data_IF_820219338531
#
_entry.id   IF_820219338531
#
_cell.length_a   1.000
_cell.length_b   1.000
_cell.length_c   1.000
_cell.angle_alpha   90.00
_cell.angle_beta   90.00
_cell.angle_gamma   90.00
#
_symmetry.space_group_name_H-M   'P 1'
#
loop_
_entity.id
_entity.type
_entity.pdbx_description
1 polymer ?
#
# COMPACT_ATOMS: atom_id res chain seq x y z
N UNK A 1 -0.81 -0.49 26.45
CA UNK A 1 -0.85 -0.24 25.45
C UNK A 1 -1.55 -0.78 24.59
N UNK A 2 -2.23 -0.54 23.62
CA UNK A 2 -3.21 -1.96 23.18
C UNK A 2 -3.37 -1.72 21.09
N UNK A 3 -2.62 0.36 21.00
CA UNK A 3 -2.66 0.61 19.89
C UNK A 3 -1.34 1.36 19.14
N UNK A 4 -1.07 1.88 17.98
CA UNK A 4 0.13 2.70 17.57
C UNK A 4 -0.95 4.25 17.12
N UNK A 5 -0.48 5.26 16.95
CA UNK A 5 -1.25 6.21 16.84
C UNK A 5 -0.02 7.00 15.81
N UNK A 6 0.01 7.21 14.37
CA UNK A 6 0.76 8.10 13.34
C UNK A 6 0.63 9.42 13.41
N UNK A 7 1.72 10.18 13.40
CA UNK A 7 1.03 11.90 12.51
C UNK A 7 0.00 12.16 11.97
N UNK A 8 -0.11 11.03 11.15
CA UNK A 8 -1.97 11.51 10.01
C UNK A 8 -3.04 10.84 11.19
N UNK A 9 -2.74 10.71 12.02
CA UNK A 9 -4.45 10.32 13.30
C UNK A 9 -4.69 9.04 12.65
N UNK A 10 -3.68 8.02 11.86
CA UNK A 10 -3.76 6.71 11.76
C UNK A 10 -3.58 5.54 12.90
N UNK A 11 -4.79 4.98 13.09
CA UNK A 11 -4.52 4.14 14.37
C UNK A 11 -4.63 2.31 13.77
N UNK A 12 -3.19 2.15 14.31
CA UNK A 12 -2.98 0.57 13.53
C UNK A 12 -3.20 -0.09 15.46
N UNK A 13 -4.13 -1.10 15.27
CA UNK A 13 -4.31 -2.21 16.58
C UNK A 13 -2.58 -2.42 16.49
N UNK A 14 -2.20 -2.82 17.93
CA UNK A 14 -0.83 -3.93 18.04
C UNK A 14 -1.76 -5.29 18.14
N UNK A 15 -0.40 -6.08 17.42
CA UNK A 15 -1.10 -7.88 17.44
C UNK A 15 -1.15 -8.01 18.58
N UNK A 16 -0.57 -7.72 19.81
CA UNK A 16 -0.82 -7.85 21.29
C UNK A 16 -0.99 -6.29 22.08
N UNK A 17 -1.62 -6.75 23.33
CA UNK A 17 -1.76 -5.49 24.12
C UNK A 17 -0.43 -5.60 24.82
N UNK A 18 0.56 -4.35 25.05
CA UNK A 18 1.18 -4.71 26.00
C UNK A 18 1.30 -3.62 27.01
N UNK A 19 1.81 -4.04 27.99
CA UNK A 19 2.14 -3.82 29.53
C UNK A 19 3.31 -3.46 30.41
N UNK A 20 3.80 -2.68 30.90
CA UNK A 20 5.01 -1.86 31.15
C UNK A 20 5.42 -3.15 32.39
N UNK A 21 4.15 -3.33 33.87
CA UNK A 21 4.43 -3.83 34.39
C UNK A 21 5.08 -5.17 34.33
N UNK A 22 4.96 -5.78 33.21
CA UNK A 22 5.15 -7.31 32.76
C UNK A 22 6.62 -7.21 32.48
N UNK A 23 7.70 -6.30 32.79
CA UNK A 23 9.13 -5.57 32.25
C UNK A 23 9.34 -4.85 33.59
N UNK A 24 9.08 -5.00 35.09
CA UNK A 24 9.51 -4.26 36.14
C UNK A 24 9.15 -2.89 36.04
N UNK A 25 9.02 -2.55 34.92
CA UNK A 25 8.54 -1.02 34.78
C UNK A 25 10.25 -0.21 34.30
N UNK A 26 11.01 -1.07 34.02
CA UNK A 26 12.08 -0.70 33.36
C UNK A 26 11.73 -0.45 31.89
N UNK A 27 12.30 1.35 31.63
CA UNK A 27 11.92 1.83 30.54
C UNK A 27 12.74 1.62 29.41
N UNK A 28 13.95 1.21 29.35
CA UNK A 28 14.82 0.97 28.48
C UNK A 28 14.27 -0.80 28.15
N UNK A 29 13.77 -1.81 28.79
CA UNK A 29 13.22 -2.96 28.73
C UNK A 29 12.00 -2.87 27.97
N UNK A 30 11.45 -2.43 28.33
CA UNK A 30 9.78 -2.09 27.62
C UNK A 30 9.92 -1.50 26.56
N UNK A 31 10.52 -0.49 26.36
CA UNK A 31 9.88 0.24 25.43
C UNK A 31 10.93 -0.69 24.00
N UNK A 32 11.93 -1.56 24.29
CA UNK A 32 12.50 -2.02 22.98
C UNK A 32 11.59 -3.11 22.59
N UNK A 33 11.26 -4.04 23.41
CA UNK A 33 9.90 -4.70 23.58
C UNK A 33 8.79 -4.66 22.68
N UNK A 34 8.24 -2.94 22.89
CA UNK A 34 7.20 -2.41 22.33
C UNK A 34 7.76 -2.16 21.03
N UNK A 35 8.79 -1.37 20.93
CA UNK A 35 9.34 -0.98 19.56
C UNK A 35 9.42 -2.18 18.65
N UNK A 36 9.57 -3.42 19.23
CA UNK A 36 9.70 -4.66 18.11
C UNK A 36 8.36 -4.91 18.25
N UNK A 37 7.36 -4.79 18.86
CA UNK A 37 5.99 -5.69 18.70
C UNK A 37 5.18 -4.43 17.64
N UNK A 38 5.74 -3.30 17.61
CA UNK A 38 5.15 -2.26 17.12
C UNK A 38 5.74 -2.27 15.20
N UNK A 39 6.76 -3.08 15.22
CA UNK A 39 7.71 -3.59 13.88
C UNK A 39 6.99 -5.06 13.40
N UNK A 40 6.66 -5.82 14.20
CA UNK A 40 5.67 -6.85 14.13
C UNK A 40 4.68 -6.66 13.67
N UNK A 41 3.76 -5.65 14.05
CA UNK A 41 2.28 -4.92 13.89
C UNK A 41 2.26 -4.42 12.18
N UNK A 42 3.37 -4.05 12.03
CA UNK A 42 3.36 -3.27 10.59
C UNK A 42 3.59 -4.53 9.66
N UNK A 43 4.64 -5.20 10.11
CA UNK A 43 4.64 -6.31 8.90
C UNK A 43 3.39 -7.28 8.85
N UNK A 44 2.85 -7.76 10.04
CA UNK A 44 1.78 -8.18 9.96
C UNK A 44 0.73 -7.54 8.89
N UNK A 45 0.17 -6.19 9.07
CA UNK A 45 -0.48 -5.55 8.65
C UNK A 45 -0.43 -5.52 6.77
N UNK A 46 1.24 -5.74 6.82
CA UNK A 46 1.89 -5.09 4.96
C UNK A 46 1.18 -6.65 4.66
N UNK A 47 1.65 -8.10 5.41
CA UNK A 47 1.43 -9.43 4.71
C UNK A 47 -0.07 -9.59 4.58
N UNK A 48 -1.13 -8.90 5.71
CA UNK A 48 -2.59 -9.23 5.22
C UNK A 48 -2.95 -8.50 4.22
N UNK A 49 -2.46 -7.08 3.84
CA UNK A 49 -2.86 -6.02 3.17
C UNK A 49 -2.50 -7.07 1.72
N UNK A 50 -1.56 -6.90 1.20
CA UNK A 50 -1.04 -7.84 0.11
C UNK A 50 -1.55 -8.85 0.10
N UNK A 51 -2.09 -10.21 1.29
CA UNK A 51 -2.98 -11.19 0.58
C UNK A 51 -4.47 -11.04 0.60
N UNK A 52 -4.66 -9.91 0.91
CA UNK A 52 -6.27 -9.63 0.80
C UNK A 52 -6.49 -9.07 -0.56
N UNK A 53 -5.57 -8.02 -1.52
CA UNK A 53 -5.85 -7.53 -2.72
C UNK A 53 -6.55 -7.69 -3.27
N UNK A 54 -6.25 -9.25 -4.07
CA UNK A 54 -6.57 -10.10 -4.84
C UNK A 54 -8.51 -10.24 -4.46
N UNK A 55 -8.70 -10.24 -3.18
CA UNK A 55 -10.00 -11.00 -2.96
C UNK A 55 -10.67 -9.44 -2.78
N UNK A 56 -10.88 -8.70 -3.34
CA UNK A 56 -11.75 -7.30 -3.22
C UNK A 56 -11.90 -6.43 -4.50
N UNK A 57 -12.94 -5.70 -4.63
CA UNK A 57 -12.53 -4.88 -5.88
C UNK A 57 -11.85 -3.66 -4.83
N UNK A 58 -10.92 -3.01 -5.78
CA UNK A 58 -9.70 -2.44 -5.53
C UNK A 58 -10.30 -1.36 -4.67
N UNK A 59 -11.14 -0.65 -5.39
CA UNK A 59 -11.53 0.49 -4.81
C UNK A 59 -12.51 0.47 -2.85
N UNK A 60 -12.47 -0.65 -2.41
CA UNK A 60 -13.00 -1.04 -1.19
C UNK A 60 -11.48 -1.03 -0.77
N UNK A 61 -10.78 -2.25 -1.14
CA UNK A 61 -9.38 -2.31 -0.66
C UNK A 61 -8.80 -1.56 -0.25
N UNK A 62 -8.75 -0.32 -0.90
CA UNK A 62 -7.98 1.20 -0.37
C UNK A 62 -8.35 1.35 0.42
N UNK A 63 -9.56 1.71 1.11
CA UNK A 63 -10.49 2.27 2.19
C UNK A 63 -10.26 1.60 3.53
N UNK A 64 -9.86 0.37 3.45
CA UNK A 64 -9.52 -0.61 4.27
C UNK A 64 -8.71 -0.68 4.90
N UNK A 65 -7.37 -0.80 4.53
CA UNK A 65 -5.76 -0.67 4.74
C UNK A 65 -5.46 0.25 5.36
N UNK A 66 -4.17 -0.16 6.41
CA UNK A 66 -3.40 1.71 6.36
C UNK A 66 -2.58 2.47 5.43
N UNK A 67 -2.54 3.36 5.25
CA UNK A 67 -2.26 3.70 4.30
C UNK A 67 -0.90 3.42 3.57
N UNK A 68 0.12 3.83 4.60
CA UNK A 68 1.90 2.60 4.32
C UNK A 68 1.49 1.49 3.75
N UNK A 69 0.61 0.70 4.42
CA UNK A 69 0.72 -0.67 4.17
C UNK A 69 -0.61 -0.69 2.48
N UNK A 70 -1.31 -0.16 1.84
CA UNK A 70 -1.66 0.62 0.65
C UNK A 70 -0.84 1.18 -0.38
N UNK A 71 -0.07 1.87 0.40
CA UNK A 71 1.42 2.27 -0.71
C UNK A 71 2.26 1.00 -1.10
N UNK A 72 2.38 0.52 0.08
CA UNK A 72 3.48 -0.62 -0.17
C UNK A 72 2.95 -1.89 -1.55
N UNK A 73 2.06 -2.24 -1.06
CA UNK A 73 1.17 -3.40 -1.35
C UNK A 73 1.12 -2.80 -3.26
N UNK A 74 0.38 -1.63 -3.72
CA UNK A 74 0.31 -0.95 -4.93
C UNK A 74 1.38 -0.79 -5.44
N UNK A 75 2.56 -0.74 -4.99
CA UNK A 75 3.99 -0.52 -5.77
C UNK A 75 4.15 -1.78 -6.06
N UNK A 76 3.90 -2.77 -4.98
CA UNK A 76 4.52 -4.50 -5.25
C UNK A 76 3.53 -5.04 -6.10
N UNK A 77 2.78 -4.60 -6.28
CA UNK A 77 1.19 -5.69 -7.48
C UNK A 77 1.82 -4.76 -8.66
N UNK A 78 2.03 -3.56 -8.52
CA UNK A 78 2.48 -3.17 -10.08
C UNK A 78 3.49 -3.51 -10.84
N UNK A 79 4.63 -3.65 -10.10
CA UNK A 79 6.14 -3.68 -10.24
C UNK A 79 6.18 -5.68 -10.64
N UNK A 80 5.18 -6.24 -9.95
CA UNK A 80 4.53 -7.33 -10.66
C UNK A 80 3.57 -7.64 -11.75
N UNK A 81 2.72 -7.32 -11.97
CA UNK A 81 2.17 -7.19 -13.02
C UNK A 81 2.52 -6.51 -14.30
N UNK A 82 3.86 -5.49 -14.10
CA UNK A 82 4.59 -4.88 -15.47
C UNK A 82 5.74 -6.24 -16.15
N UNK A 83 6.56 -6.69 -14.95
CA UNK A 83 7.34 -7.87 -15.06
C UNK A 83 6.29 -9.05 -15.58
N UNK A 84 5.36 -9.62 -15.43
CA UNK A 84 4.76 -10.79 -15.65
C UNK A 84 4.13 -10.67 -17.25
N UNK A 85 3.35 -8.57 -17.18
CA UNK A 85 3.17 -8.87 -18.85
C UNK A 85 4.11 -8.30 -19.67
N UNK A 86 5.50 -7.71 -19.55
CA UNK A 86 6.57 -8.25 -20.40
C UNK A 86 7.00 -9.67 -20.77
N UNK A 87 7.04 -10.12 -19.64
CA UNK A 87 7.37 -12.16 -19.76
C UNK A 87 6.74 -12.56 -20.67
N UNK A 88 5.55 -12.29 -20.27
CA UNK A 88 3.89 -13.46 -21.21
C UNK A 88 3.55 -12.91 -22.09
N UNK A 89 3.62 -11.43 -22.51
CA UNK A 89 2.93 -10.85 -23.27
C UNK A 89 3.61 -10.13 -24.52
N UNK A 90 4.87 -9.09 -24.03
CA UNK A 90 5.75 -8.61 -24.02
C UNK A 90 5.32 -7.44 -24.52
N UNK A 91 5.78 -6.49 -25.61
CA UNK A 91 5.38 -5.16 -26.20
C UNK A 91 3.63 -5.11 -26.24
N UNK A 92 2.85 -5.97 -26.70
CA UNK A 92 1.38 -5.52 -27.17
C UNK A 92 0.54 -5.96 -25.68
N UNK A 93 1.47 -6.46 -24.65
CA UNK A 93 0.86 -7.02 -23.33
C UNK A 93 1.07 -5.44 -22.97
N UNK A 94 2.47 -4.98 -23.30
CA UNK A 94 2.84 -3.44 -22.12
C UNK A 94 1.52 -2.44 -22.75
N UNK A 95 1.69 -2.07 -23.86
CA UNK A 95 0.37 -1.42 -24.24
C UNK A 95 -0.57 -1.59 -24.08
N UNK A 96 -0.93 -2.63 -23.55
CA UNK A 96 -2.69 -2.18 -22.84
C UNK A 96 -2.77 -2.49 -21.54
N UNK A 97 -1.14 -2.90 -20.84
CA UNK A 97 -1.36 -2.32 -19.19
C UNK A 97 -1.73 -1.20 -19.38
N UNK A 98 -0.68 -0.21 -20.00
CA UNK A 98 -0.40 1.30 -20.71
C UNK A 98 -1.96 1.63 -20.26
N UNK A 99 -3.03 1.20 -21.27
CA UNK A 99 -4.10 1.90 -21.10
C UNK A 99 -4.57 1.38 -19.50
N UNK A 100 -4.61 0.05 -19.19
CA UNK A 100 -4.98 -0.19 -17.39
C UNK A 100 -4.72 0.84 -16.74
N UNK A 101 -3.57 1.26 -16.63
CA UNK A 101 -3.16 2.34 -15.84
C UNK A 101 -3.85 3.75 -15.87
N UNK A 102 -4.22 3.76 -16.77
CA UNK A 102 -4.96 5.39 -17.66
C UNK A 102 -6.76 4.78 -16.97
N UNK A 103 -7.46 3.61 -16.65
CA UNK A 103 -8.23 3.64 -16.23
C UNK A 103 -8.37 3.49 -14.98
N UNK A 104 -7.05 2.62 -14.61
CA UNK A 104 -7.14 2.52 -12.58
C UNK A 104 -7.25 3.85 -11.89
N UNK A 105 -6.13 5.31 -12.68
CA UNK A 105 -6.26 6.38 -12.37
C UNK A 105 -7.30 7.16 -12.35
N UNK A 106 -8.47 7.02 -13.38
CA UNK A 106 -9.10 7.40 -13.58
C UNK A 106 -10.28 6.98 -12.39
N UNK A 107 -10.30 5.87 -12.27
CA UNK A 107 -10.95 5.37 -10.75
C UNK A 107 -10.82 5.79 -9.94
N UNK A 108 -8.94 5.86 -9.44
CA UNK A 108 -8.65 6.40 -8.14
C UNK A 108 -8.73 8.10 -8.06
N UNK A 109 -8.81 8.74 -9.29
CA UNK A 109 -9.49 10.29 -9.31
C UNK A 109 -10.67 10.13 -8.59
N UNK A 110 -11.85 9.42 -9.54
CA UNK A 110 -13.09 9.36 -8.77
C UNK A 110 -13.17 9.18 -7.65
N UNK A 111 -12.37 8.44 -6.73
CA UNK A 111 -12.15 7.89 -5.26
C UNK A 111 -11.91 8.86 -4.70
N UNK A 112 -10.72 9.98 -4.57
CA UNK A 112 -10.54 11.09 -3.78
C UNK A 112 -11.36 11.93 -4.08
N UNK A 113 -12.19 12.52 -5.52
CA UNK A 113 -13.12 13.30 -5.24
C UNK A 113 -14.31 12.92 -4.60
N UNK A 114 -14.65 11.59 -4.38
CA UNK A 114 -15.84 10.98 -3.27
C UNK A 114 -15.71 11.62 -1.51
N UNK A 115 -16.57 11.32 -1.15
CA UNK A 115 -16.69 10.89 0.51
C UNK A 115 -15.56 9.83 0.82
N UNK A 116 -15.12 10.25 1.58
CA UNK A 116 -13.42 9.28 2.36
C UNK A 116 -13.21 10.06 3.56
N UNK A 117 -13.29 9.28 4.78
CA UNK A 117 -12.19 10.12 5.30
C UNK A 117 -10.86 10.71 5.41
N UNK A 118 -10.78 11.72 6.41
CA UNK A 118 -9.54 12.16 6.35
C UNK A 118 -7.72 11.50 5.80
N UNK A 119 -7.94 10.16 6.97
CA UNK A 119 -6.91 9.89 6.96
C UNK A 119 -6.87 9.06 5.80
N UNK A 120 -7.85 8.30 5.05
CA UNK A 120 -8.01 7.99 3.70
C UNK A 120 -7.85 8.38 2.57
N UNK A 121 -8.49 9.49 2.87
CA UNK A 121 -8.09 10.92 1.42
C UNK A 121 -6.54 11.43 1.87
N UNK A 122 -5.57 11.03 2.70
CA UNK A 122 -4.09 11.53 2.07
C UNK A 122 -3.61 10.40 1.59
N UNK A 123 -3.98 9.01 1.98
CA UNK A 123 -3.53 7.92 1.30
C UNK A 123 -3.61 8.36 0.10
N UNK A 124 -4.90 8.08 -0.21
CA UNK A 124 -5.25 8.42 -2.26
C UNK A 124 -5.09 9.45 -3.01
N UNK A 125 -4.29 10.65 -2.00
CA UNK A 125 -3.58 11.94 -2.89
C UNK A 125 -2.00 11.38 -2.62
N UNK A 126 -1.42 10.79 -1.86
CA UNK A 126 -0.20 10.08 -2.06
C UNK A 126 0.26 8.83 -3.19
N UNK A 127 -1.10 7.80 -3.25
CA UNK A 127 -1.23 7.22 -4.15
C UNK A 127 -1.40 7.61 -5.63
N UNK A 128 -2.22 8.46 -5.87
CA UNK A 128 -2.32 9.41 -7.33
C UNK A 128 -0.74 9.69 -7.55
N UNK A 129 -0.18 10.21 -6.85
CA UNK A 129 1.02 11.02 -7.45
C UNK A 129 2.22 9.33 -7.66
N UNK A 130 2.23 8.51 -6.75
CA UNK A 130 2.57 7.46 -7.17
C UNK A 130 2.49 6.66 -8.54
N UNK A 131 1.35 6.74 -8.67
CA UNK A 131 0.50 5.72 -9.67
C UNK A 131 0.25 6.84 -11.34
N UNK A 132 0.68 8.28 -11.16
CA UNK A 132 1.24 9.34 -12.11
C UNK A 132 2.33 8.53 -12.36
N UNK A 133 3.74 8.04 -11.76
CA UNK A 133 4.85 7.92 -11.87
C UNK A 133 5.02 6.59 -12.83
N UNK A 134 3.98 5.77 -11.99
CA UNK A 134 4.31 4.53 -12.26
C UNK A 134 3.39 4.14 -14.01
N UNK A 135 2.90 4.99 -14.05
CA UNK A 135 1.98 5.38 -15.72
C UNK A 135 3.17 5.55 -16.70
N UNK A 136 3.92 7.03 -16.05
CA UNK A 136 5.16 7.46 -16.55
C UNK A 136 5.96 6.03 -17.53
N UNK A 137 6.48 5.38 -16.57
CA UNK A 137 6.99 4.60 -16.42
C UNK A 137 6.72 3.02 -17.55
N UNK A 138 5.45 3.08 -17.42
CA UNK A 138 4.88 2.12 -18.64
C UNK A 138 5.15 2.66 -19.76
N UNK A 139 4.25 3.77 -19.79
CA UNK A 139 4.24 4.49 -21.14
C UNK A 139 6.30 4.66 -22.08
N UNK A 140 6.77 5.23 -20.97
CA UNK A 140 8.12 4.77 -21.31
C UNK A 140 8.71 3.57 -22.06
N UNK A 141 8.73 2.85 -20.96
CA UNK A 141 8.78 1.23 -21.57
C UNK A 141 8.36 0.98 -22.77
N UNK A 142 6.86 1.20 -23.22
CA UNK A 142 6.39 0.99 -24.36
C UNK A 142 7.19 1.22 -25.46
N UNK A 143 7.16 3.76 -25.49
CA UNK A 143 8.11 3.67 -26.35
C UNK A 143 9.57 3.12 -26.28
N UNK A 144 10.27 2.78 -25.59
CA UNK A 144 11.74 2.01 -25.89
C UNK A 144 11.71 0.86 -26.25
N UNK A 145 10.02 0.25 -26.38
CA UNK A 145 10.35 -0.94 -27.17
C UNK A 145 10.59 -2.01 -26.22
N UNK A 146 10.43 -1.80 -25.15
CA UNK A 146 11.08 -3.23 -24.10
C UNK A 146 11.07 -4.46 -24.01
N UNK A 147 11.81 -5.67 -23.80
CA UNK A 147 11.34 -6.69 -24.43
C UNK A 147 11.90 -7.54 -22.91
N UNK A 148 11.93 -8.20 -22.51
CA UNK A 148 12.71 -9.47 -22.27
C UNK A 148 13.95 -10.07 -22.41
#
# INVERSE_FOLDING_TARGET
ISEMISGQTEVVPLIRTFHPDDHNNQVEVWLTVLETAMCDTIRDVCKRATTDFEGRPRGEWLKEWPGQAVLATCQMVWTKEVEETIREQGLPGLENYEKNCVEQMANLVGLVRGQVPRVVRCTLEALVVIEVHAKDIVAELVSEQVED
#
